data_IF_220122472037
#
_entry.id   IF_220122472037
#
_cell.length_a   1.000
_cell.length_b   1.000
_cell.length_c   1.000
_cell.angle_alpha   90.00
_cell.angle_beta   90.00
_cell.angle_gamma   90.00
#
_symmetry.space_group_name_H-M   'P 1'
#
loop_
_entity.id
_entity.type
_entity.pdbx_description
1 polymer ?
#
# COMPACT_ATOMS: atom_id res chain seq x y z
N UNK A 1 -8.30 5.04 -19.87
CA UNK A 1 -8.12 3.36 -19.98
C UNK A 1 -6.60 3.50 -19.09
N UNK A 2 -6.81 3.09 -17.61
CA UNK A 2 -6.34 2.79 -16.88
C UNK A 2 -5.14 1.06 -17.30
N UNK A 3 -4.21 1.28 -18.13
CA UNK A 3 -3.38 0.02 -18.44
C UNK A 3 -2.87 0.01 -16.92
N UNK A 4 -3.33 -1.08 -15.90
CA UNK A 4 -2.18 -1.22 -14.72
C UNK A 4 -1.72 -2.43 -15.18
N UNK A 5 -0.28 -1.91 -15.85
CA UNK A 5 1.11 -2.81 -16.13
C UNK A 5 1.77 -3.29 -14.76
N UNK A 6 1.18 -4.95 -14.79
CA UNK A 6 2.39 -6.22 -14.49
C UNK A 6 3.32 -5.39 -13.37
N UNK A 7 2.96 -5.00 -12.04
CA UNK A 7 4.16 -6.50 -11.13
C UNK A 7 3.60 -7.37 -11.49
N UNK A 8 4.45 -8.52 -11.57
CA UNK A 8 4.83 -9.67 -11.76
C UNK A 8 3.76 -10.50 -10.40
N UNK A 9 2.91 -10.38 -10.29
CA UNK A 9 2.05 -11.42 -9.03
C UNK A 9 3.02 -12.71 -8.75
N UNK A 10 3.40 -12.82 -7.42
CA UNK A 10 3.98 -13.86 -6.85
C UNK A 10 3.83 -13.76 -5.34
N UNK A 11 3.32 -15.23 -5.04
CA UNK A 11 2.59 -15.43 -4.11
C UNK A 11 3.44 -14.69 -2.77
N UNK A 12 2.15 -14.40 -1.68
CA UNK A 12 1.51 -13.88 -0.59
C UNK A 12 2.82 -14.74 0.37
N UNK A 13 3.26 -14.09 1.00
CA UNK A 13 3.97 -14.77 2.37
C UNK A 13 2.54 -15.42 3.21
N UNK A 14 2.95 -16.50 4.03
CA UNK A 14 2.15 -17.29 4.79
C UNK A 14 1.62 -16.70 5.81
N UNK A 15 0.06 -16.46 5.37
CA UNK A 15 -0.71 -15.90 6.56
C UNK A 15 -0.91 -16.30 7.84
N UNK A 16 -0.73 -15.55 8.44
CA UNK A 16 -0.33 -15.76 10.26
C UNK A 16 -1.97 -16.13 10.88
N UNK A 17 -1.57 -17.68 10.69
CA UNK A 17 -3.36 -18.30 11.22
C UNK A 17 -3.88 -19.36 10.70
N UNK A 18 -3.38 -19.35 9.41
CA UNK A 18 -3.56 -21.21 8.90
C UNK A 18 -3.90 -22.33 9.18
N UNK A 19 -4.43 -23.54 9.37
CA UNK A 19 -4.10 -24.93 9.86
C UNK A 19 -3.10 -25.01 8.95
N UNK A 20 -2.22 -26.29 9.94
CA UNK A 20 -0.77 -26.67 8.99
C UNK A 20 -0.57 -27.33 7.82
N UNK A 21 -1.60 -27.94 7.29
CA UNK A 21 -1.93 -28.63 6.61
C UNK A 21 -2.96 -28.22 4.90
N UNK A 22 -2.87 -27.13 5.23
CA UNK A 22 -3.83 -26.29 3.79
C UNK A 22 -2.94 -26.58 2.84
N UNK A 23 -2.49 -27.25 1.78
CA UNK A 23 -1.72 -26.90 0.56
C UNK A 23 -2.57 -26.61 -0.11
N UNK A 24 -1.70 -25.13 -0.21
CA UNK A 24 -2.76 -23.73 -1.36
C UNK A 24 -2.35 -24.47 -2.73
N UNK A 25 -3.30 -25.72 -3.14
CA UNK A 25 -3.36 -26.16 -4.39
C UNK A 25 -4.55 -25.62 -5.49
N UNK A 26 -4.21 -24.74 -5.88
CA UNK A 26 -5.01 -24.26 -7.18
C UNK A 26 -5.44 -23.06 -7.08
N UNK A 27 -4.83 -21.87 -8.02
CA UNK A 27 -5.04 -20.89 -8.71
C UNK A 27 -6.51 -20.79 -9.17
N UNK A 28 -7.19 -19.84 -7.89
CA UNK A 28 -8.63 -19.65 -8.61
C UNK A 28 -8.34 -18.36 -9.80
N UNK A 29 -8.89 -18.56 -10.93
CA UNK A 29 -8.17 -17.86 -11.66
C UNK A 29 -9.67 -16.58 -11.86
N UNK A 30 -11.07 -16.54 -11.45
CA UNK A 30 -11.96 -16.19 -11.46
C UNK A 30 -12.44 -16.20 -9.79
N UNK A 31 -12.88 -14.94 -9.31
CA UNK A 31 -13.16 -14.38 -8.21
C UNK A 31 -14.27 -13.58 -8.32
N UNK A 32 -15.66 -13.97 -7.21
CA UNK A 32 -16.37 -12.57 -7.27
C UNK A 32 -16.54 -12.59 -5.67
N UNK A 33 -16.96 -10.92 -6.15
CA UNK A 33 -17.57 -10.58 -4.43
C UNK A 33 -19.02 -10.20 -4.60
N UNK A 34 -19.84 -10.28 -3.62
CA UNK A 34 -21.54 -10.25 -3.94
C UNK A 34 -21.48 -9.72 -2.46
N UNK A 35 -23.15 -9.23 -2.97
CA UNK A 35 -23.76 -8.49 -1.33
C UNK A 35 -23.06 -7.39 -0.33
N UNK A 36 -22.51 -6.97 -1.20
CA UNK A 36 -21.77 -5.36 -0.45
C UNK A 36 -22.90 -4.76 -0.70
N UNK A 37 -23.02 -3.89 0.77
CA UNK A 37 -24.15 -2.99 1.22
C UNK A 37 -23.76 -1.89 0.42
N UNK A 38 -22.27 -1.65 -0.05
CA UNK A 38 -22.19 -0.34 -0.65
C UNK A 38 -20.47 -0.68 -1.35
N UNK A 39 -20.66 -0.83 -2.71
CA UNK A 39 -19.17 -0.77 -3.28
C UNK A 39 -19.16 0.32 -3.67
N UNK A 40 -18.09 0.86 -3.53
CA UNK A 40 -17.78 2.26 -4.21
C UNK A 40 -16.55 2.00 -4.81
N UNK A 41 -16.92 2.65 -6.08
CA UNK A 41 -16.07 2.15 -7.52
C UNK A 41 -15.14 2.88 -7.27
N UNK A 42 -16.09 4.08 -7.25
CA UNK A 42 -14.71 5.49 -7.67
C UNK A 42 -14.77 5.74 -8.95
N UNK A 43 -15.71 5.34 -9.60
CA UNK A 43 -15.75 5.73 -11.41
C UNK A 43 -15.76 6.86 -11.71
N UNK A 44 -15.00 7.27 -12.55
CA UNK A 44 -15.01 8.99 -12.66
C UNK A 44 -13.78 8.96 -14.53
N UNK A 45 -13.67 10.17 -14.57
CA UNK A 45 -13.25 10.33 -15.67
C UNK A 45 -11.85 10.39 -15.82
N UNK A 46 -11.05 10.01 -16.83
CA UNK A 46 -9.80 9.38 -16.79
C UNK A 46 -8.65 10.47 -16.73
N UNK A 47 -9.19 11.38 -15.41
CA UNK A 47 -8.18 12.68 -14.89
C UNK A 47 -8.11 12.22 -13.39
N UNK A 48 -7.85 13.03 -12.67
CA UNK A 48 -7.92 13.40 -11.17
C UNK A 48 -9.12 14.34 -11.28
N UNK A 49 -10.60 13.88 -10.25
CA UNK A 49 -11.48 14.37 -9.88
C UNK A 49 -10.97 15.75 -9.12
N UNK A 50 -12.13 16.96 -9.11
CA UNK A 50 -11.99 18.05 -9.08
C UNK A 50 -12.63 19.14 -8.13
N UNK A 51 -12.89 19.88 -6.79
CA UNK A 51 -14.01 20.57 -6.78
C UNK A 51 -14.81 19.57 -6.38
N UNK A 52 -16.38 19.80 -6.97
CA UNK A 52 -17.54 18.99 -6.56
C UNK A 52 -17.32 17.25 -6.99
N UNK A 53 -16.21 17.19 -8.06
CA UNK A 53 -16.58 16.02 -8.21
C UNK A 53 -16.33 15.35 -7.33
N UNK A 54 -15.42 15.12 -6.74
CA UNK A 54 -14.45 14.64 -5.49
C UNK A 54 -15.80 14.40 -4.15
N UNK A 55 -16.84 14.55 -4.78
CA UNK A 55 -18.24 14.17 -3.55
C UNK A 55 -18.92 12.92 -4.36
N UNK A 56 -18.71 12.74 -5.78
CA UNK A 56 -19.06 11.68 -6.17
C UNK A 56 -18.54 10.46 -6.50
N UNK A 57 -18.89 9.29 -5.53
CA UNK A 57 -18.04 8.24 -4.85
C UNK A 57 -18.71 7.01 -5.88
N UNK A 58 -19.58 7.38 -6.70
CA UNK A 58 -20.09 6.43 -7.70
C UNK A 58 -20.45 4.78 -6.88
N UNK A 59 -21.39 4.74 -6.09
CA UNK A 59 -21.54 4.22 -5.17
C UNK A 59 -22.39 3.06 -5.12
N UNK A 60 -22.32 1.28 -5.26
CA UNK A 60 -23.55 0.88 -6.23
C UNK A 60 -24.00 -0.20 -4.89
N UNK A 61 -25.42 0.00 -4.36
CA UNK A 61 -25.91 -0.57 -3.42
C UNK A 61 -26.05 -2.04 -4.11
N UNK A 62 -26.28 -3.00 -2.85
CA UNK A 62 -26.09 -4.26 -2.96
C UNK A 62 -25.03 -4.26 -4.13
N UNK A 63 -24.14 -4.13 -4.20
CA UNK A 63 -22.92 -4.18 -5.06
C UNK A 63 -22.58 -5.38 -5.27
N UNK A 64 -21.57 -5.92 -6.13
CA UNK A 64 -20.97 -7.03 -6.63
C UNK A 64 -20.07 -7.16 -7.87
N UNK A 65 -18.64 -7.43 -8.01
CA UNK A 65 -17.40 -7.16 -8.45
C UNK A 65 -17.31 -9.07 -9.26
N UNK A 66 -17.16 -8.65 -10.28
CA UNK A 66 -16.52 -9.88 -10.78
C UNK A 66 -14.88 -9.38 -11.07
N UNK A 67 -13.74 -10.43 -11.03
CA UNK A 67 -12.26 -10.67 -11.16
C UNK A 67 -11.68 -11.78 -11.81
N UNK A 68 -11.09 -11.30 -12.87
CA UNK A 68 -10.62 -12.46 -13.64
C UNK A 68 -9.06 -11.94 -13.72
N UNK A 69 -8.24 -12.94 -13.75
CA UNK A 69 -7.03 -12.95 -13.76
C UNK A 69 -6.24 -11.34 -13.15
N UNK A 70 -6.79 -11.48 -11.93
CA UNK A 70 -6.22 -10.36 -10.78
C UNK A 70 -6.47 -9.36 -11.67
N UNK A 71 -7.97 -8.87 -12.11
CA UNK A 71 -7.98 -7.77 -12.51
C UNK A 71 -9.73 -7.68 -12.92
N UNK A 72 -10.39 -6.57 -12.60
CA UNK A 72 -11.99 -6.32 -12.27
C UNK A 72 -12.60 -6.13 -13.65
N UNK A 73 -12.95 -7.35 -14.28
CA UNK A 73 -13.95 -7.40 -15.44
C UNK A 73 -15.30 -6.67 -14.97
N UNK A 74 -16.53 -6.96 -14.15
CA UNK A 74 -17.83 -6.60 -14.21
C UNK A 74 -17.50 -5.73 -13.01
N UNK A 75 -18.38 -4.62 -13.12
CA UNK A 75 -19.10 -4.38 -11.31
C UNK A 75 -20.56 -3.97 -11.95
N UNK A 76 -21.50 -4.47 -10.76
CA UNK A 76 -22.54 -4.35 -10.76
C UNK A 76 -23.30 -3.87 -9.47
N UNK A 77 -24.63 -4.22 -9.60
CA UNK A 77 -25.77 -5.38 -8.53
C UNK A 77 -25.02 -6.62 -8.43
N UNK A 78 -25.46 -7.02 -7.31
CA UNK A 78 -24.97 -8.75 -7.22
C UNK A 78 -25.48 -9.44 -7.94
N UNK A 79 -26.86 -8.94 -8.29
CA UNK A 79 -27.77 -9.78 -9.09
C UNK A 79 -27.72 -9.97 -10.47
N UNK A 80 -26.56 -8.63 -10.77
CA UNK A 80 -25.83 -9.04 -12.85
C UNK A 80 -24.67 -9.27 -12.32
N UNK A 81 -23.85 -9.52 -11.68
CA UNK A 81 -22.76 -9.99 -11.19
C UNK A 81 -22.78 -11.42 -11.13
N UNK A 82 -24.01 -11.93 -10.26
CA UNK A 82 -24.14 -13.66 -10.18
C UNK A 82 -24.58 -14.40 -11.19
N UNK A 83 -25.18 -13.62 -12.22
CA UNK A 83 -25.61 -14.31 -13.59
C UNK A 83 -24.31 -14.31 -14.76
N UNK A 84 -23.48 -13.82 -14.48
CA UNK A 84 -21.64 -14.24 -14.43
C UNK A 84 -20.57 -14.43 -13.79
N UNK A 85 -21.43 -14.98 -12.70
CA UNK A 85 -20.21 -16.20 -12.03
C UNK A 85 -19.90 -17.24 -12.16
N UNK A 86 -19.89 -18.10 -13.36
CA UNK A 86 -19.65 -18.95 -13.84
C UNK A 86 -17.90 -19.90 -13.72
N UNK A 87 -17.99 -20.67 -12.82
CA UNK A 87 -16.72 -21.03 -12.57
C UNK A 87 -15.63 -20.14 -11.64
N UNK A 88 -16.86 -19.38 -10.56
CA UNK A 88 -15.77 -18.35 -10.28
C UNK A 88 -15.68 -18.53 -8.19
N UNK A 89 -14.45 -18.49 -7.97
CA UNK A 89 -15.05 -18.30 -5.73
C UNK A 89 -15.88 -17.37 -5.77
N UNK A 90 -16.64 -17.53 -5.13
CA UNK A 90 -17.85 -16.75 -4.47
C UNK A 90 -17.01 -16.04 -2.81
N UNK A 91 -16.70 -14.66 -2.66
CA UNK A 91 -16.85 -14.18 -1.47
C UNK A 91 -17.86 -13.06 -1.16
N UNK A 92 -18.77 -13.69 -0.21
CA UNK A 92 -19.72 -12.83 0.18
C UNK A 92 -19.44 -12.04 1.09
N UNK A 93 -19.60 -10.03 0.57
CA UNK A 93 -19.16 -9.31 1.48
C UNK A 93 -20.01 -9.29 2.60
N UNK A 94 -21.10 -9.94 3.07
CA UNK A 94 -22.17 -10.19 4.19
C UNK A 94 -22.45 -8.78 4.49
N UNK A 95 -22.98 -7.77 3.37
CA UNK A 95 -23.58 -7.11 4.03
C UNK A 95 -22.76 -5.48 3.84
N UNK A 96 -20.97 -5.78 4.30
CA UNK A 96 -20.23 -4.83 4.54
C UNK A 96 -20.09 -3.83 3.51
N UNK A 97 -18.85 -2.63 3.57
CA UNK A 97 -18.49 -2.16 2.37
C UNK A 97 -17.23 -2.66 1.99
N UNK A 98 -17.22 -2.31 0.33
CA UNK A 98 -16.10 -3.16 -0.44
C UNK A 98 -15.77 -1.15 -0.85
N UNK A 99 -14.71 -1.01 -0.59
CA UNK A 99 -13.74 0.21 -1.12
C UNK A 99 -12.56 -0.50 -2.12
N UNK A 100 -12.11 0.36 -2.91
CA UNK A 100 -10.27 0.04 -3.63
C UNK A 100 -9.86 -0.11 -2.70
N UNK A 101 -8.56 -0.51 -3.04
CA UNK A 101 -6.76 -0.13 -1.84
C UNK A 101 -6.79 0.91 -2.17
N UNK A 102 -6.34 1.64 -0.39
CA UNK A 102 -5.85 2.79 -0.47
C UNK A 102 -4.37 3.32 -1.27
N UNK A 103 -4.00 4.22 -1.94
CA UNK A 103 -2.99 4.63 -1.96
C UNK A 103 -2.42 6.05 -1.56
N UNK A 104 -1.56 5.83 -0.84
CA UNK A 104 -0.68 6.91 0.13
C UNK A 104 0.30 7.33 -1.14
N UNK A 105 0.40 8.65 -1.80
CA UNK A 105 0.57 9.19 -2.64
C UNK A 105 1.88 10.13 -1.69
N UNK A 106 2.38 10.02 -0.55
CA UNK A 106 3.81 10.55 -0.54
C UNK A 106 4.32 10.09 1.06
N UNK A 107 5.15 9.08 1.25
CA UNK A 107 5.91 8.60 2.21
C UNK A 107 7.43 8.35 1.87
N UNK A 108 8.01 8.39 2.67
CA UNK A 108 9.38 8.19 3.11
C UNK A 108 10.03 6.88 4.07
N UNK A 109 9.36 5.97 3.52
CA UNK A 109 8.84 4.50 4.71
C UNK A 109 10.31 3.58 4.53
N UNK A 110 11.47 3.89 3.92
CA UNK A 110 12.72 3.85 4.15
C UNK A 110 13.28 4.62 4.67
N UNK A 111 13.68 4.15 6.06
CA UNK A 111 15.15 5.19 6.75
C UNK A 111 15.43 4.48 8.47
N UNK A 112 16.47 5.15 9.15
CA UNK A 112 16.78 3.88 9.84
C UNK A 112 16.08 5.12 11.11
N UNK A 113 16.68 4.53 12.49
CA UNK A 113 16.27 4.82 13.93
C UNK A 113 14.22 5.68 13.81
N UNK A 114 14.92 6.58 15.14
CA UNK A 114 13.33 7.70 15.20
C UNK A 114 13.95 8.72 15.69
N UNK A 115 12.94 9.65 16.00
CA UNK A 115 12.95 11.34 16.10
C UNK A 115 12.07 11.41 17.88
N UNK A 116 12.10 10.14 18.55
CA UNK A 116 11.45 10.19 19.88
C UNK A 116 12.31 11.53 20.73
N UNK A 117 13.58 11.19 20.39
CA UNK A 117 13.87 12.69 21.98
C UNK A 117 13.84 13.89 21.06
N UNK A 118 13.63 13.89 19.59
CA UNK A 118 13.43 15.10 18.74
C UNK A 118 11.92 15.18 19.24
N UNK A 119 11.36 14.70 19.64
CA UNK A 119 9.88 15.03 20.15
C UNK A 119 9.46 15.70 21.18
N UNK A 120 10.39 14.69 22.33
CA UNK A 120 10.21 14.83 23.56
C UNK A 120 10.67 16.51 23.89
N UNK A 121 12.35 16.59 23.16
CA UNK A 121 12.86 18.39 23.62
C UNK A 121 11.24 19.15 22.74
N UNK A 122 10.97 18.93 21.71
CA UNK A 122 10.07 20.02 21.49
C UNK A 122 8.89 20.24 22.38
N UNK A 123 8.41 19.14 22.68
CA UNK A 123 7.46 18.96 23.86
C UNK A 123 7.60 19.72 25.07
N UNK A 124 9.20 20.15 25.70
CA UNK A 124 9.59 20.98 26.49
C UNK A 124 10.04 21.89 25.97
N UNK A 125 9.62 22.64 25.06
CA UNK A 125 9.53 23.78 24.17
C UNK A 125 11.11 24.05 23.42
N UNK A 126 11.81 23.58 23.42
CA UNK A 126 12.89 23.62 22.66
C UNK A 126 12.49 24.26 20.93
N UNK A 127 13.16 25.34 20.77
CA UNK A 127 13.03 25.19 18.74
C UNK A 127 13.52 24.16 17.82
N UNK A 128 13.37 24.09 16.63
CA UNK A 128 13.72 23.18 16.21
C UNK A 128 15.32 23.41 15.66
N UNK A 129 16.02 25.17 15.66
CA UNK A 129 17.37 24.94 15.73
C UNK A 129 17.86 25.01 16.47
N UNK A 130 17.47 24.57 17.75
CA UNK A 130 18.25 24.36 19.21
C UNK A 130 18.56 22.73 18.92
N UNK A 131 17.53 21.93 18.60
CA UNK A 131 17.21 20.36 18.40
C UNK A 131 18.50 20.42 17.31
N UNK A 132 18.53 20.89 16.10
CA UNK A 132 19.28 20.64 14.92
C UNK A 132 20.79 21.15 15.64
N UNK A 133 20.68 22.16 16.31
CA UNK A 133 22.21 22.61 16.90
C UNK A 133 22.42 21.29 18.01
N UNK A 134 22.14 21.35 18.13
CA UNK A 134 22.27 19.59 19.22
C UNK A 134 22.51 18.30 18.31
N UNK A 135 22.79 18.56 17.47
CA UNK A 135 22.52 16.95 16.27
C UNK A 135 21.15 15.94 16.07
N UNK A 136 19.90 16.72 16.50
CA UNK A 136 18.75 16.04 16.32
C UNK A 136 18.52 16.48 15.11
N UNK A 137 17.33 16.52 14.31
CA UNK A 137 16.60 17.33 13.12
C UNK A 137 16.78 16.20 11.88
N UNK A 138 16.58 16.62 10.90
CA UNK A 138 16.80 15.22 9.65
C UNK A 138 18.03 14.67 9.67
N UNK A 139 18.94 15.39 10.07
CA UNK A 139 20.22 14.95 10.17
C UNK A 139 20.47 13.68 10.72
N UNK A 140 19.83 13.73 11.63
CA UNK A 140 20.04 12.63 13.08
C UNK A 140 19.48 11.58 12.09
N UNK A 141 18.59 11.64 11.26
CA UNK A 141 17.74 10.54 10.52
C UNK A 141 18.95 10.49 9.23
N UNK A 142 19.47 11.31 8.57
CA UNK A 142 20.41 10.81 7.54
C UNK A 142 21.75 9.74 7.96
N UNK A 143 22.48 10.40 8.88
CA UNK A 143 23.29 9.62 9.60
C UNK A 143 23.26 7.97 9.99
N UNK A 144 21.81 7.80 10.32
CA UNK A 144 21.46 6.55 11.11
C UNK A 144 21.18 5.91 9.88
N UNK A 145 20.42 6.53 8.56
CA UNK A 145 20.33 5.89 7.56
C UNK A 145 21.74 5.68 6.54
N UNK A 146 22.47 6.01 6.67
CA UNK A 146 23.73 6.10 6.20
C UNK A 146 24.18 4.67 6.83
N UNK A 147 24.31 4.90 8.11
CA UNK A 147 25.05 3.80 8.84
C UNK A 147 24.65 2.46 8.73
N UNK A 148 23.17 2.42 8.61
CA UNK A 148 22.49 1.41 8.43
C UNK A 148 22.74 0.37 7.01
N UNK A 149 23.00 -0.98 7.17
CA UNK A 149 23.15 -1.57 6.25
C UNK A 149 21.53 -1.87 5.39
N UNK A 150 21.30 -2.07 4.09
CA UNK A 150 20.38 -2.26 3.22
C UNK A 150 19.50 -3.35 3.72
N UNK A 151 19.95 -4.33 4.56
CA UNK A 151 18.78 -5.30 5.42
C UNK A 151 18.44 -4.88 6.62
N UNK A 152 19.02 -4.56 7.18
CA UNK A 152 18.61 -3.51 8.63
C UNK A 152 17.48 -2.55 7.66
N UNK A 153 17.61 -1.45 7.15
CA UNK A 153 16.38 -1.06 6.32
C UNK A 153 15.84 -1.31 5.94
N UNK A 154 15.53 -2.81 4.80
CA UNK A 154 14.71 -3.58 4.48
C UNK A 154 13.67 -4.29 5.47
N UNK A 155 14.56 -4.63 6.85
CA UNK A 155 13.60 -5.62 7.67
C UNK A 155 12.98 -4.63 8.63
N UNK A 156 13.18 -2.91 8.79
CA UNK A 156 12.22 -1.85 9.20
C UNK A 156 11.46 -1.45 8.48
N UNK A 157 11.73 -1.18 7.09
CA UNK A 157 10.12 -0.57 6.10
C UNK A 157 9.86 -2.17 6.00
N UNK A 158 9.81 -3.34 6.18
CA UNK A 158 8.65 -4.45 5.71
C UNK A 158 7.77 -4.49 6.99
N UNK A 159 8.08 -3.79 8.10
CA UNK A 159 7.47 -3.35 9.04
C UNK A 159 6.10 -2.18 9.01
N UNK A 160 6.80 -1.33 8.48
CA UNK A 160 5.87 -0.35 7.78
C UNK A 160 5.10 -0.82 6.70
N UNK A 161 5.58 -1.52 5.70
CA UNK A 161 4.74 -1.91 4.60
C UNK A 161 3.69 -2.94 5.27
N UNK A 162 3.73 -3.99 6.23
CA UNK A 162 2.73 -4.48 7.22
C UNK A 162 1.73 -3.50 7.74
N UNK A 163 1.94 -2.64 7.93
CA UNK A 163 1.22 -1.47 8.70
C UNK A 163 0.58 -0.59 7.72
N UNK A 164 0.77 -0.04 6.56
CA UNK A 164 0.28 0.21 5.28
C UNK A 164 -0.43 -0.87 4.77
N UNK A 165 -0.31 -2.00 4.90
CA UNK A 165 -1.60 -2.95 4.46
C UNK A 165 -2.71 -3.00 5.15
N UNK A 166 -2.03 -3.21 6.80
CA UNK A 166 -3.21 -3.61 7.81
C UNK A 166 -4.39 -2.69 7.67
N UNK A 167 -3.82 -0.70 7.08
CA UNK A 167 -4.68 -0.27 7.10
C UNK A 167 -5.61 -0.10 6.18
N UNK A 168 -5.10 -0.84 4.84
CA UNK A 168 -5.77 -1.21 3.86
C UNK A 168 -5.22 -0.29 2.66
N UNK A 169 -4.16 -0.40 2.93
CA UNK A 169 -3.17 0.54 1.52
C UNK A 169 -2.58 -0.28 0.59
N UNK A 170 -2.24 -0.33 -0.58
CA UNK A 170 -1.95 -1.54 -1.33
C UNK A 170 -1.25 -0.62 -2.27
N UNK A 171 -0.96 0.58 -2.36
CA UNK A 171 -0.47 0.97 -3.62
C UNK A 171 0.32 2.52 -2.30
N UNK A 172 1.88 2.50 -2.70
CA UNK A 172 2.58 3.63 -2.09
C UNK A 172 3.12 4.33 -2.47
N UNK A 173 3.37 5.69 -3.32
CA UNK A 173 4.78 6.33 -2.93
C UNK A 173 5.86 6.70 -2.04
N UNK A 174 6.81 5.87 -2.49
CA UNK A 174 7.58 5.71 -1.41
C UNK A 174 9.29 6.45 -2.51
N UNK A 175 9.79 7.66 -1.59
CA UNK A 175 10.76 8.68 -1.30
C UNK A 175 12.01 7.94 -0.92
N UNK A 176 12.94 8.31 -1.44
CA UNK A 176 14.62 8.53 -1.07
C UNK A 176 14.77 10.06 -0.29
N UNK A 177 15.98 10.31 -0.04
CA UNK A 177 15.98 12.09 0.56
C UNK A 177 16.67 11.36 1.72
N UNK A 178 16.85 10.50 1.91
CA UNK A 178 17.63 10.32 3.66
C UNK A 178 19.29 9.84 3.90
N UNK A 179 19.69 9.40 1.61
CA UNK A 179 20.93 9.58 1.28
C UNK A 179 21.70 10.63 1.86
N UNK A 180 21.40 11.48 0.65
CA UNK A 180 21.98 12.71 0.60
C UNK A 180 23.52 12.38 0.06
N UNK A 181 24.12 10.98 -0.71
CA UNK A 181 24.80 10.80 -1.38
C UNK A 181 24.14 9.97 -2.79
N UNK A 182 25.03 9.89 -3.57
CA UNK A 182 24.65 8.48 -4.63
C UNK A 182 24.52 7.37 -4.07
N UNK A 183 25.36 6.90 -2.96
CA UNK A 183 25.61 5.35 -2.98
C UNK A 183 24.71 5.17 -1.71
N UNK A 184 24.41 6.51 -1.00
CA UNK A 184 23.11 6.49 -0.03
C UNK A 184 21.79 6.12 -1.07
N UNK A 185 21.57 6.99 -1.89
CA UNK A 185 20.23 7.27 -2.38
C UNK A 185 19.60 6.15 -3.41
N UNK A 186 20.76 5.45 -3.66
CA UNK A 186 20.54 4.31 -4.10
C UNK A 186 20.43 3.24 -3.45
N UNK A 187 21.40 3.40 -2.03
CA UNK A 187 21.09 2.13 -1.10
C UNK A 187 19.28 2.08 -0.70
N UNK A 188 19.16 3.20 -0.44
CA UNK A 188 16.73 3.42 -0.38
C UNK A 188 16.36 3.04 -1.01
N UNK A 189 16.96 3.19 -2.86
CA UNK A 189 16.24 2.54 -3.97
C UNK A 189 16.41 0.96 -4.13
N UNK A 190 17.51 0.46 -3.62
CA UNK A 190 17.56 -0.63 -3.93
C UNK A 190 16.50 -1.69 -3.09
N UNK A 191 16.34 -0.68 -1.72
CA UNK A 191 15.22 -1.16 -0.42
C UNK A 191 14.01 -1.36 -1.05
N UNK A 192 13.47 -0.01 -1.54
CA UNK A 192 12.49 0.07 -2.34
C UNK A 192 11.93 -0.87 -3.57
N UNK A 193 12.55 -1.07 -4.15
CA UNK A 193 12.45 -2.39 -5.01
C UNK A 193 12.67 -3.45 -4.13
N UNK A 194 13.43 -3.86 -3.56
CA UNK A 194 13.22 -5.20 -2.85
C UNK A 194 11.52 -5.09 -2.04
N UNK A 195 10.91 -4.42 -1.03
CA UNK A 195 9.62 -3.85 -1.03
C UNK A 195 8.73 -4.15 -1.66
N UNK A 196 8.86 -3.88 -2.68
CA UNK A 196 8.09 -3.86 -3.63
C UNK A 196 7.85 -5.43 -5.04
N UNK A 197 9.33 -6.23 -4.82
CA UNK A 197 9.01 -8.07 -5.10
C UNK A 197 8.97 -8.73 -3.59
N UNK A 198 8.86 -8.32 -2.75
CA UNK A 198 8.34 -8.92 -1.44
C UNK A 198 7.73 -8.66 -0.19
N UNK A 199 6.80 -7.72 -0.93
CA UNK A 199 5.54 -7.50 -0.63
C UNK A 199 4.64 -6.95 -1.59
N UNK A 200 3.35 -7.92 -0.92
CA UNK A 200 1.95 -7.61 -1.82
C UNK A 200 1.54 -6.01 -2.21
N UNK A 201 2.15 -5.15 -1.69
CA UNK A 201 2.02 -3.64 -1.93
C UNK A 201 2.81 -2.94 -3.03
N UNK A 202 2.22 -2.57 -4.01
CA UNK A 202 2.30 -1.96 -5.24
C UNK A 202 3.34 -0.22 -4.70
N UNK A 203 4.63 -0.74 -4.85
CA UNK A 203 5.40 0.77 -4.37
C UNK A 203 6.08 1.74 -5.81
N UNK A 204 5.86 2.66 -5.95
CA UNK A 204 6.55 3.71 -6.82
C UNK A 204 7.28 4.53 -6.12
N UNK A 205 8.41 4.22 -6.67
CA UNK A 205 9.39 4.95 -6.22
C UNK A 205 9.76 6.53 -6.78
N UNK A 206 10.14 6.88 -5.93
CA UNK A 206 10.60 8.60 -6.23
C UNK A 206 11.97 8.75 -5.58
N UNK A 207 13.02 9.44 -6.75
CA UNK A 207 13.93 9.62 -6.04
C UNK A 207 14.05 11.51 -6.21
N UNK A 208 14.92 12.03 -4.56
CA UNK A 208 14.79 13.21 -4.52
C UNK A 208 16.14 13.84 -4.30
#
# INVERSE_FOLDING_TARGET
MWKASLGRARAPGRAIGAPKDCKITGFVSHLVVLHASQLVAVAGPNRPRVGAEMSDLAIIRDGGMLIRDGKIDIVGSSAEIEKNATDCEIIDAGGRVVLPGFVDAHTHPVFAGNRLDDFDRRAKGETYEQIAAAGGGIWSTVEKTRAASEADLLNQATKHANWFLKGGTTTVEAKSGYGLTVEDELKILRVIRRLNEETPIEFVPTFL
#
